data_IF_476682655612
#
_entry.id   IF_476682655612
#
_cell.length_a   1.000
_cell.length_b   1.000
_cell.length_c   1.000
_cell.angle_alpha   90.00
_cell.angle_beta   90.00
_cell.angle_gamma   90.00
#
_symmetry.space_group_name_H-M   'P 1'
#
loop_
_entity.id
_entity.type
_entity.pdbx_description
1 polymer ?
#
# COMPACT_ATOMS: atom_id res chain seq x y z
N UNK A 1 -5.85 4.74 24.07
CA UNK A 1 -4.52 4.63 23.71
C UNK A 1 -4.80 2.99 23.22
N UNK A 2 -4.64 2.49 21.93
CA UNK A 2 -4.63 1.57 21.25
C UNK A 2 -3.43 0.99 21.59
N UNK A 3 -2.71 0.07 22.39
CA UNK A 3 -1.46 -0.48 22.28
C UNK A 3 -1.33 -1.77 21.94
N UNK A 4 -1.14 -1.66 20.79
CA UNK A 4 -1.50 -3.35 19.85
C UNK A 4 0.02 -3.94 20.19
N UNK A 5 -0.10 -4.90 20.15
CA UNK A 5 1.01 -5.71 20.35
C UNK A 5 2.00 -5.66 18.85
N UNK A 6 2.95 -5.12 19.32
CA UNK A 6 4.59 -4.75 18.12
C UNK A 6 4.41 -6.15 18.08
N UNK A 7 4.30 -6.88 16.15
CA UNK A 7 5.19 -7.94 15.86
C UNK A 7 6.26 -7.28 14.72
N UNK A 8 7.52 -8.07 15.41
CA UNK A 8 8.62 -7.49 13.95
C UNK A 8 9.27 -8.39 13.49
N UNK A 9 9.04 -8.38 12.28
CA UNK A 9 9.69 -9.14 11.10
C UNK A 9 11.08 -8.48 10.25
N UNK A 10 11.53 -8.89 9.48
CA UNK A 10 12.86 -8.87 8.81
C UNK A 10 11.90 -9.38 7.04
N UNK A 11 12.38 -8.12 6.50
CA UNK A 11 11.52 -8.50 5.17
C UNK A 11 12.91 -8.29 4.08
N UNK A 12 12.61 -9.33 3.00
CA UNK A 12 14.13 -9.19 2.01
C UNK A 12 12.88 -9.01 0.99
N UNK A 13 13.44 -8.00 0.07
CA UNK A 13 12.88 -7.31 -1.13
C UNK A 13 13.95 -7.69 -2.59
N UNK A 14 13.24 -7.93 -3.54
CA UNK A 14 14.79 -7.47 -4.77
C UNK A 14 14.84 -6.02 -4.86
N UNK A 15 16.07 -5.89 -5.40
CA UNK A 15 16.89 -4.56 -4.82
C UNK A 15 16.03 -3.18 -5.55
N UNK A 16 15.59 -3.86 -6.98
CA UNK A 16 14.61 -2.65 -8.39
C UNK A 16 13.44 -2.35 -7.08
N UNK A 17 12.46 -3.26 -6.34
CA UNK A 17 11.45 -3.03 -5.81
C UNK A 17 12.03 -2.13 -4.36
N UNK A 18 12.94 -2.66 -3.93
CA UNK A 18 13.39 -1.68 -2.91
C UNK A 18 13.62 0.09 -3.38
N UNK A 19 14.14 0.11 -4.28
CA UNK A 19 14.43 1.37 -5.07
C UNK A 19 13.63 2.02 -5.33
N UNK A 20 12.33 1.26 -5.97
CA UNK A 20 11.29 2.53 -6.06
C UNK A 20 10.61 2.40 -4.85
N UNK A 21 10.36 1.83 -3.83
CA UNK A 21 9.67 2.58 -2.69
C UNK A 21 10.76 3.55 -1.89
N UNK A 22 12.26 3.31 -1.93
CA UNK A 22 12.88 4.32 -1.52
C UNK A 22 12.84 5.87 -2.31
N UNK A 23 12.73 5.84 -3.74
CA UNK A 23 12.26 7.40 -4.10
C UNK A 23 11.19 7.54 -3.59
N UNK A 24 10.09 7.26 -3.10
CA UNK A 24 8.77 7.78 -3.04
C UNK A 24 9.01 8.08 -1.60
N UNK A 25 10.06 7.30 -0.70
CA UNK A 25 10.31 7.61 0.59
C UNK A 25 11.16 9.15 0.77
N UNK A 26 12.15 9.01 -0.33
CA UNK A 26 12.91 10.56 -0.17
C UNK A 26 12.21 11.79 -0.93
N UNK A 27 11.30 11.39 -1.87
CA UNK A 27 10.29 12.07 -2.69
C UNK A 27 9.18 13.12 -1.29
N UNK A 28 9.06 12.36 -0.32
CA UNK A 28 8.03 12.67 0.56
C UNK A 28 8.92 12.74 2.19
N UNK A 29 10.19 12.65 1.95
CA UNK A 29 10.75 13.12 3.31
C UNK A 29 9.96 12.18 4.64
N UNK A 30 9.86 10.59 3.99
CA UNK A 30 9.48 9.64 5.45
C UNK A 30 10.37 8.42 5.40
N UNK A 31 10.32 7.75 5.84
CA UNK A 31 11.15 6.40 5.97
C UNK A 31 10.54 5.42 4.84
N UNK A 32 11.34 4.40 4.56
CA UNK A 32 10.74 3.20 3.52
C UNK A 32 10.03 2.65 4.42
N UNK A 33 10.05 2.11 5.81
CA UNK A 33 8.99 1.43 6.65
C UNK A 33 7.38 2.27 7.09
N UNK A 34 7.53 3.52 6.27
CA UNK A 34 6.80 4.23 6.82
C UNK A 34 5.43 4.14 5.54
N UNK A 35 6.22 4.23 4.20
CA UNK A 35 6.43 4.01 2.86
C UNK A 35 5.32 2.34 3.01
N UNK A 36 5.94 1.39 3.15
CA UNK A 36 5.22 -0.29 3.05
C UNK A 36 4.35 -0.45 4.37
N UNK A 37 4.48 0.43 5.34
CA UNK A 37 3.06 0.45 6.28
C UNK A 37 2.07 0.66 5.40
N UNK A 38 2.21 2.07 4.84
CA UNK A 38 1.47 2.99 4.18
C UNK A 38 0.36 1.84 3.05
N UNK A 39 1.21 1.25 1.97
CA UNK A 39 1.21 -0.27 0.92
C UNK A 39 -0.06 -1.11 1.41
N UNK A 40 0.99 -1.36 2.51
CA UNK A 40 0.10 -2.70 3.68
C UNK A 40 -1.32 -2.06 3.83
N UNK A 41 -1.57 -0.74 4.37
CA UNK A 41 -3.03 -0.62 4.77
C UNK A 41 -3.85 -0.53 3.22
N UNK A 42 -3.22 0.27 2.38
CA UNK A 42 -4.06 0.32 1.26
C UNK A 42 -4.52 -1.51 0.52
N UNK A 43 -3.34 -2.18 0.53
CA UNK A 43 -3.51 -3.47 0.11
C UNK A 43 -4.56 -4.18 0.80
N UNK A 44 -4.29 -4.05 2.35
CA UNK A 44 -5.83 -4.63 3.14
C UNK A 44 -6.90 -4.29 2.95
N UNK A 45 -7.14 -2.78 2.26
CA UNK A 45 -8.18 -1.86 1.79
C UNK A 45 -8.56 -2.52 1.01
N UNK A 46 -8.55 -2.62 -0.47
CA UNK A 46 -8.68 -3.32 -1.77
C UNK A 46 -8.77 -5.17 -1.18
N UNK A 47 -8.35 -5.21 -0.48
CA UNK A 47 -8.29 -7.04 -0.50
C UNK A 47 -9.63 -7.01 0.36
N UNK A 48 -9.78 -6.37 1.34
CA UNK A 48 -11.45 -6.30 1.92
C UNK A 48 -12.36 -5.92 1.22
N UNK A 49 -12.51 -5.34 0.23
CA UNK A 49 -13.36 -4.78 -0.79
C UNK A 49 -13.54 -5.89 -1.71
N UNK A 50 -12.53 -6.85 -2.28
CA UNK A 50 -12.37 -7.41 -3.34
C UNK A 50 -13.10 -8.85 -2.62
N UNK A 51 -13.38 -8.81 -1.61
CA UNK A 51 -14.37 -10.18 -0.71
C UNK A 51 -15.22 -9.94 -1.26
N UNK A 52 -16.14 -9.02 -1.38
CA UNK A 52 -17.35 -8.74 -1.96
C UNK A 52 -17.35 -8.74 -3.30
N UNK A 53 -17.99 -10.06 -3.99
CA UNK A 53 -17.69 -10.15 -5.66
C UNK A 53 -18.83 -9.13 -6.18
N UNK A 54 -19.47 -8.36 -5.73
CA UNK A 54 -20.47 -7.10 -5.97
C UNK A 54 -19.56 -5.72 -5.94
N UNK A 55 -18.53 -5.95 -5.47
CA UNK A 55 -17.42 -4.48 -5.32
C UNK A 55 -16.53 -3.81 -6.65
N UNK A 56 -16.24 -3.15 -6.70
CA UNK A 56 -15.55 -2.38 -7.96
C UNK A 56 -14.41 -1.22 -7.46
N UNK A 57 -13.31 -1.72 -7.57
CA UNK A 57 -12.10 -0.72 -6.98
C UNK A 57 -11.97 0.39 -8.23
N UNK A 58 -12.24 1.69 -7.37
CA UNK A 58 -11.73 2.88 -8.78
C UNK A 58 -10.55 3.76 -8.28
N UNK A 59 -9.76 3.80 -8.82
CA UNK A 59 -8.92 5.41 -8.48
C UNK A 59 -9.19 6.24 -9.48
N UNK A 60 -9.63 7.71 -8.49
CA UNK A 60 -9.85 8.43 -9.14
C UNK A 60 -8.77 9.69 -9.15
N UNK A 61 -8.61 10.03 -10.02
CA UNK A 61 -7.24 11.30 -10.29
C UNK A 61 -8.14 13.14 -10.82
N UNK A 62 -8.28 13.55 -9.96
CA UNK A 62 -9.24 14.43 -10.67
C UNK A 62 -10.42 14.28 -11.41
N UNK A 63 -10.94 14.63 -12.17
CA UNK A 63 -11.70 14.60 -12.89
C UNK A 63 -11.68 13.06 -13.80
N UNK A 64 -10.34 12.14 -13.69
CA UNK A 64 -10.46 11.00 -14.29
C UNK A 64 -10.56 9.74 -13.40
N UNK A 65 -11.19 8.99 -14.11
CA UNK A 65 -11.70 7.81 -13.49
C UNK A 65 -11.33 6.52 -14.05
N UNK A 66 -10.58 5.68 -13.36
CA UNK A 66 -9.64 4.25 -13.48
C UNK A 66 -10.42 3.30 -12.93
N UNK A 67 -11.06 2.15 -13.24
CA UNK A 67 -11.05 0.95 -12.61
C UNK A 67 -10.10 0.39 -12.73
N UNK A 68 -9.89 -0.35 -11.28
CA UNK A 68 -8.61 -0.84 -11.43
C UNK A 68 -8.90 -2.41 -10.90
N UNK A 69 -8.68 -3.38 -11.65
CA UNK A 69 -8.52 -5.05 -11.33
C UNK A 69 -7.06 -5.28 -11.25
N UNK A 70 -7.33 -5.82 -10.25
CA UNK A 70 -6.73 -6.15 -9.32
C UNK A 70 -6.14 -7.82 -9.63
N UNK A 71 -6.00 -8.46 -9.96
CA UNK A 71 -5.36 -10.12 -10.01
C UNK A 71 -5.22 -10.76 -9.45
#
# INVERSE_FOLDING_TARGET
MNTGVLKRYNLALPEELFNEVQQIADKEHITVLEVLRRFIKLGLLVSKTLDDPHSDLYIREGNNERKVIVL
#
